data_IF_858720715321
#
_entry.id   IF_858720715321
#
_cell.length_a   1.000
_cell.length_b   1.000
_cell.length_c   1.000
_cell.angle_alpha   90.00
_cell.angle_beta   90.00
_cell.angle_gamma   90.00
#
_symmetry.space_group_name_H-M   'P 1'
#
loop_
_entity.id
_entity.type
_entity.pdbx_description
1 polymer ?
#
# COMPACT_ATOMS: atom_id res chain seq x y z
N UNK A 1 -19.17 -8.87 -5.96
CA UNK A 1 -16.83 -8.17 -6.44
C UNK A 1 -16.88 -9.96 -5.87
N UNK A 2 -17.29 -10.26 -4.77
CA UNK A 2 -16.04 -11.13 -3.76
C UNK A 2 -16.34 -12.91 -4.55
N UNK A 3 -17.30 -13.14 -5.39
CA UNK A 3 -17.28 -14.13 -6.31
C UNK A 3 -16.35 -14.04 -7.53
N UNK A 4 -16.89 -12.72 -7.90
CA UNK A 4 -15.10 -12.38 -9.44
C UNK A 4 -14.32 -13.04 -8.78
N UNK A 5 -13.77 -12.30 -8.16
CA UNK A 5 -12.50 -11.93 -7.12
C UNK A 5 -11.87 -13.29 -6.96
N UNK A 6 -13.09 -14.45 -6.65
CA UNK A 6 -12.62 -15.71 -6.03
C UNK A 6 -12.19 -16.99 -7.12
N UNK A 7 -13.16 -16.33 -8.23
CA UNK A 7 -13.45 -16.84 -9.66
C UNK A 7 -11.48 -16.66 -10.33
N UNK A 8 -11.42 -15.36 -10.29
CA UNK A 8 -9.85 -14.51 -11.09
C UNK A 8 -8.79 -15.10 -10.10
N UNK A 9 -8.50 -15.42 -8.58
CA UNK A 9 -7.81 -16.20 -8.12
C UNK A 9 -7.13 -17.31 -8.49
N UNK A 10 -8.56 -18.27 -9.05
CA UNK A 10 -8.73 -19.77 -9.38
C UNK A 10 -8.00 -19.74 -10.64
N UNK A 11 -8.05 -18.61 -11.67
CA UNK A 11 -7.31 -19.03 -13.24
C UNK A 11 -6.59 -18.50 -13.53
N UNK A 12 -5.52 -18.20 -12.74
CA UNK A 12 -4.05 -17.87 -12.65
C UNK A 12 -3.60 -18.54 -11.89
N UNK A 13 -1.88 -19.48 -11.91
CA UNK A 13 -1.57 -19.31 -11.03
C UNK A 13 -0.60 -18.29 -10.78
N UNK A 14 -0.83 -17.96 -9.99
CA UNK A 14 -0.82 -16.52 -9.32
C UNK A 14 0.28 -17.24 -8.37
N UNK A 15 1.67 -16.37 -8.81
CA UNK A 15 2.49 -16.49 -8.21
C UNK A 15 2.26 -15.29 -7.09
N UNK A 16 1.95 -16.55 -5.98
CA UNK A 16 1.51 -15.74 -4.27
C UNK A 16 2.95 -15.16 -4.01
N UNK A 17 3.29 -13.95 -3.67
CA UNK A 17 4.14 -13.43 -2.89
C UNK A 17 4.20 -13.67 -1.51
N UNK A 18 5.02 -13.78 -0.53
CA UNK A 18 4.74 -13.54 0.17
C UNK A 18 4.22 -12.30 1.61
N UNK A 19 3.98 -12.02 2.13
CA UNK A 19 3.76 -10.76 2.99
C UNK A 19 5.13 -9.96 3.03
N UNK A 20 6.27 -11.50 3.58
CA UNK A 20 7.65 -10.39 4.24
C UNK A 20 8.11 -10.26 2.50
N UNK A 21 8.55 -11.06 1.74
CA UNK A 21 8.92 -10.69 -0.12
C UNK A 21 7.93 -9.62 -0.24
N UNK A 22 7.23 -9.23 0.00
CA UNK A 22 5.86 -8.03 -0.37
C UNK A 22 6.80 -6.62 -0.15
N UNK A 23 6.71 -7.00 1.19
CA UNK A 23 7.17 -5.50 2.49
C UNK A 23 8.82 -5.41 1.62
N UNK A 24 9.68 -6.52 1.78
CA UNK A 24 10.91 -5.97 1.25
C UNK A 24 10.92 -5.31 -0.08
N UNK A 25 10.08 -5.91 -0.80
CA UNK A 25 10.04 -5.68 -2.59
C UNK A 25 9.70 -4.43 -2.45
N UNK A 26 8.78 -3.73 -1.67
CA UNK A 26 8.35 -2.64 -1.96
C UNK A 26 8.79 -1.57 -0.78
N UNK A 27 9.92 -1.77 -0.07
CA UNK A 27 10.59 -0.69 0.51
C UNK A 27 11.88 -0.72 0.05
N UNK A 28 12.63 -1.63 -0.55
CA UNK A 28 13.86 -1.53 -1.82
C UNK A 28 13.44 -0.03 -2.65
N UNK A 29 12.32 -0.54 -3.01
CA UNK A 29 11.25 0.70 -3.97
C UNK A 29 11.21 1.75 -3.71
N UNK A 30 11.23 2.13 -2.65
CA UNK A 30 11.30 3.43 -2.23
C UNK A 30 12.45 3.81 -1.58
N UNK A 31 13.21 3.15 -0.87
CA UNK A 31 14.60 3.79 -0.65
C UNK A 31 15.24 4.27 -1.90
N UNK A 32 14.85 3.32 -2.71
CA UNK A 32 16.25 2.90 -3.91
C UNK A 32 15.80 4.02 -5.90
N UNK A 33 14.44 3.84 -5.55
CA UNK A 33 13.93 3.79 -7.13
C UNK A 33 13.17 4.90 -7.03
N UNK A 34 12.37 5.03 -5.97
CA UNK A 34 11.31 5.83 -5.86
C UNK A 34 11.95 7.67 -5.87
N UNK A 35 11.51 8.32 -7.31
CA UNK A 35 12.17 10.09 -7.20
C UNK A 35 10.64 10.50 -7.57
N UNK A 36 10.45 11.62 -6.78
CA UNK A 36 9.65 12.46 -6.27
C UNK A 36 9.42 13.95 -7.30
N UNK A 37 10.44 13.61 -7.79
CA UNK A 37 10.73 14.68 -9.36
C UNK A 37 10.86 14.25 -11.10
N UNK A 38 10.00 12.48 -10.48
CA UNK A 38 10.03 11.88 -11.85
C UNK A 38 8.86 12.69 -12.64
N UNK A 39 9.37 13.14 -14.18
CA UNK A 39 8.12 13.46 -14.94
C UNK A 39 7.14 12.89 -15.04
N UNK A 40 7.13 11.33 -14.67
CA UNK A 40 6.22 10.32 -14.57
C UNK A 40 4.71 11.26 -13.55
N UNK A 41 3.74 11.32 -14.55
CA UNK A 41 2.92 12.29 -13.31
C UNK A 41 1.74 11.15 -13.00
N UNK A 42 2.22 9.86 -12.84
CA UNK A 42 1.31 8.70 -12.56
C UNK A 42 1.84 7.81 -11.41
N UNK A 43 3.23 7.24 -11.26
CA UNK A 43 3.83 6.25 -11.19
C UNK A 43 4.60 6.22 -9.68
N UNK A 44 3.60 6.22 -8.55
CA UNK A 44 4.32 5.69 -7.18
C UNK A 44 4.72 4.30 -7.38
N UNK A 45 4.76 3.37 -8.47
CA UNK A 45 5.75 2.54 -9.13
C UNK A 45 4.57 2.32 -10.26
N UNK A 46 5.19 1.84 -11.51
CA UNK A 46 4.85 1.45 -12.62
C UNK A 46 4.93 0.13 -12.54
N UNK A 47 4.68 -0.90 -11.39
CA UNK A 47 4.51 -2.19 -11.62
C UNK A 47 3.57 -2.61 -11.97
N UNK A 48 2.85 -3.17 -12.87
CA UNK A 48 1.98 -3.95 -12.96
C UNK A 48 1.89 -5.31 -11.89
N UNK A 49 2.52 -5.63 -11.12
CA UNK A 49 2.42 -6.91 -10.18
C UNK A 49 1.76 -6.12 -9.00
N UNK A 50 1.98 -4.71 -8.54
CA UNK A 50 1.63 -3.79 -7.39
C UNK A 50 0.27 -4.59 -6.94
N UNK A 51 -1.29 -4.46 -8.03
CA UNK A 51 -2.66 -4.89 -7.37
C UNK A 51 -2.51 -6.24 -7.57
N UNK A 52 -1.69 -6.53 -8.50
CA UNK A 52 -2.21 -8.54 -8.51
C UNK A 52 -1.50 -9.11 -7.27
N UNK A 53 -0.44 -8.40 -6.80
CA UNK A 53 0.06 -9.07 -5.42
C UNK A 53 -0.69 -8.53 -3.84
N UNK A 54 -1.15 -7.28 -3.72
CA UNK A 54 -2.09 -6.48 -2.90
C UNK A 54 -3.57 -7.51 -2.68
N UNK A 55 -4.19 -8.07 -4.10
CA UNK A 55 -4.96 -8.94 -3.93
C UNK A 55 -4.74 -10.44 -3.38
N UNK A 56 -3.93 -11.05 -4.12
CA UNK A 56 -3.20 -12.09 -3.74
C UNK A 56 -2.62 -11.89 -2.46
N UNK A 57 -2.47 -11.33 -1.17
CA UNK A 57 -2.34 -10.98 -0.07
C UNK A 57 -3.77 -11.04 0.95
N UNK A 58 -4.52 -10.79 0.23
CA UNK A 58 -6.50 -10.01 0.37
C UNK A 58 -6.47 -9.07 0.81
N UNK A 59 -5.63 -7.51 0.11
CA UNK A 59 -6.15 -6.96 0.78
C UNK A 59 -6.88 -6.09 -0.40
N UNK A 60 -7.93 -5.36 0.58
CA UNK A 60 -8.49 -4.49 -0.37
C UNK A 60 -8.23 -2.87 -0.89
N UNK A 61 -8.53 -2.34 -1.99
CA UNK A 61 -8.95 -1.06 -2.63
C UNK A 61 -10.06 -0.66 -2.59
N UNK A 62 -10.42 -0.08 -0.65
CA UNK A 62 -11.82 0.13 -0.18
C UNK A 62 -11.39 1.69 0.00
N UNK A 63 -10.55 2.32 -0.57
CA UNK A 63 -10.53 3.81 -0.61
C UNK A 63 -10.22 4.52 0.79
N UNK A 64 -9.42 3.46 1.33
CA UNK A 64 -8.99 3.56 3.25
C UNK A 64 -9.92 3.69 4.04
N UNK A 65 -11.02 3.19 3.79
CA UNK A 65 -12.39 2.84 4.60
C UNK A 65 -11.58 2.41 5.64
N UNK A 66 -11.23 0.95 5.54
CA UNK A 66 -10.73 -0.01 6.84
C UNK A 66 -9.75 0.48 8.11
N UNK A 67 -8.70 1.00 7.10
CA UNK A 67 -7.94 1.74 7.37
C UNK A 67 -8.44 3.11 8.77
N UNK A 68 -9.35 4.20 7.96
CA UNK A 68 -9.61 5.20 8.69
C UNK A 68 -10.32 4.61 9.79
N UNK A 69 -11.08 3.64 9.73
CA UNK A 69 -11.78 2.93 10.44
C UNK A 69 -11.16 2.42 11.78
N UNK A 70 -10.29 1.58 11.11
CA UNK A 70 -9.36 1.08 12.49
C UNK A 70 -8.07 1.95 13.26
N UNK A 71 -8.05 2.73 12.41
CA UNK A 71 -6.69 3.78 12.83
C UNK A 71 -7.03 5.20 13.34
N UNK A 72 -7.63 5.79 12.80
CA UNK A 72 -8.75 7.35 12.80
C UNK A 72 -7.91 7.78 11.31
N UNK A 73 -8.77 8.96 11.20
CA UNK A 73 -8.61 9.73 9.91
C UNK A 73 -7.33 10.51 9.89
N UNK A 74 -6.90 11.01 10.91
CA UNK A 74 -5.50 11.78 11.38
C UNK A 74 -4.48 10.60 10.93
N UNK A 75 -4.41 9.63 11.39
CA UNK A 75 -3.32 8.52 10.58
C UNK A 75 -3.28 8.23 9.18
N UNK A 76 -4.14 8.43 8.54
CA UNK A 76 -4.13 8.23 7.39
C UNK A 76 -3.92 9.61 6.14
N UNK A 77 -4.06 10.81 6.91
CA UNK A 77 -3.79 11.79 6.31
C UNK A 77 -2.67 12.62 6.87
N UNK A 78 -1.63 12.65 7.50
CA UNK A 78 -0.83 12.99 7.97
C UNK A 78 0.38 11.86 8.60
N UNK A 79 2.04 12.14 8.58
CA UNK A 79 2.82 11.52 8.89
C UNK A 79 2.73 12.00 10.46
N UNK A 80 2.61 12.97 11.01
CA UNK A 80 2.59 13.20 12.22
C UNK A 80 1.41 12.13 12.81
N UNK A 81 0.43 12.22 12.77
CA UNK A 81 -0.91 11.12 12.98
C UNK A 81 -0.58 9.21 13.21
N UNK A 82 0.02 9.46 11.93
CA UNK A 82 0.94 8.20 11.67
C UNK A 82 1.82 7.70 12.58
N UNK A 83 2.13 8.30 12.75
CA UNK A 83 3.89 8.35 14.09
C UNK A 83 3.38 8.23 14.98
N UNK A 84 2.56 9.08 15.69
CA UNK A 84 2.02 9.08 16.85
C UNK A 84 1.48 7.64 17.20
N UNK A 85 1.63 6.72 16.32
CA UNK A 85 0.36 5.04 16.78
C UNK A 85 1.07 4.43 15.77
N UNK A 86 2.47 4.28 15.13
CA UNK A 86 2.36 3.10 13.94
C UNK A 86 3.35 2.08 14.78
N UNK A 87 3.53 1.93 15.74
CA UNK A 87 4.04 0.61 16.96
C UNK A 87 2.84 -0.07 17.74
N UNK A 88 1.74 0.49 17.60
CA UNK A 88 0.21 -0.02 17.70
C UNK A 88 -0.46 -0.85 17.25
N UNK A 89 0.12 -0.15 16.04
CA UNK A 89 -1.02 -0.46 14.25
C UNK A 89 -0.02 -2.12 13.99
N UNK A 90 -1.37 -2.94 14.45
CA UNK A 90 -1.03 -4.77 14.23
C UNK A 90 -2.05 -5.50 13.13
N UNK A 91 -2.79 -4.82 12.93
CA UNK A 91 -3.79 -5.36 12.06
C UNK A 91 -3.57 -5.18 10.29
N UNK A 92 -2.45 -6.33 10.12
CA UNK A 92 -2.14 -6.29 8.64
C UNK A 92 -2.84 -6.03 7.78
N UNK A 93 -4.50 -6.72 7.74
CA UNK A 93 -5.27 -6.63 6.91
C UNK A 93 -5.55 -4.92 6.14
N UNK A 94 -6.04 -4.13 7.35
CA UNK A 94 -6.14 -2.32 7.32
C UNK A 94 -4.65 -1.52 7.02
N UNK A 95 -3.50 -2.49 7.25
CA UNK A 95 -2.43 -1.63 6.64
C UNK A 95 -1.99 -1.95 5.35
N UNK A 96 -2.22 -2.95 4.85
CA UNK A 96 -2.25 -3.96 3.32
C UNK A 96 -3.48 -3.04 2.43
N UNK A 97 -4.63 -2.79 3.11
CA UNK A 97 -5.98 -2.41 2.31
C UNK A 97 -5.77 -0.74 2.30
N UNK A 98 -4.95 -0.18 3.28
CA UNK A 98 -4.60 1.25 3.40
C UNK A 98 -3.86 1.68 2.37
N UNK A 99 -2.16 1.01 2.24
CA UNK A 99 -1.21 1.26 1.48
C UNK A 99 -1.89 1.08 -0.05
N UNK A 100 -2.64 0.27 -0.42
CA UNK A 100 -3.29 -0.23 -1.57
C UNK A 100 -4.30 0.58 -2.02
N UNK A 101 -4.90 1.65 -1.28
CA UNK A 101 -6.11 2.41 -1.43
C UNK A 101 -5.29 4.05 -2.00
N UNK A 102 -4.38 3.97 -0.88
CA UNK A 102 -3.43 4.97 -1.28
C UNK A 102 -2.12 5.65 -2.31
N UNK A 103 -2.10 3.59 -2.86
CA UNK A 103 -1.43 3.52 -4.28
C UNK A 103 -2.34 4.08 -5.07
N UNK A 104 -3.54 3.68 -4.89
CA UNK A 104 -4.47 3.43 -6.57
C UNK A 104 -4.81 5.07 -6.52
N UNK A 105 -4.94 6.18 -5.51
CA UNK A 105 -5.10 7.22 -5.64
C UNK A 105 -4.02 8.19 -5.95
N UNK A 106 -2.99 7.52 -5.82
CA UNK A 106 -1.95 8.64 -6.64
C UNK A 106 -1.70 8.09 -8.15
N UNK A 107 -2.13 6.88 -8.19
CA UNK A 107 -1.82 6.21 -9.60
C UNK A 107 -2.79 6.81 -10.63
N UNK A 108 -4.54 6.87 -9.72
CA UNK A 108 -5.05 7.14 -11.16
C UNK A 108 -6.00 8.77 -10.92
N UNK A 109 -6.20 9.38 -9.52
CA UNK A 109 -6.71 10.04 -9.04
C UNK A 109 -6.28 11.50 -8.64
N UNK A 110 -4.90 11.15 -8.26
CA UNK A 110 -3.98 12.38 -7.93
C UNK A 110 -3.94 13.17 -8.94
N UNK A 111 -4.16 14.37 -8.97
CA UNK A 111 -3.63 15.51 -10.06
C UNK A 111 -1.72 15.79 -9.75
N UNK A 112 -1.00 15.76 -8.78
CA UNK A 112 0.52 15.87 -8.22
C UNK A 112 1.03 15.26 -8.10
N UNK A 113 2.80 14.74 -8.26
CA UNK A 113 2.92 13.38 -7.76
C UNK A 113 3.33 14.14 -6.68
N UNK A 114 3.21 12.13 -6.53
CA UNK A 114 3.52 12.13 -4.89
C UNK A 114 5.08 12.28 -4.60
N UNK A 115 4.49 13.48 -3.46
CA UNK A 115 5.78 13.76 -2.39
C UNK A 115 6.61 12.65 -1.81
N UNK A 116 7.88 13.72 -0.90
CA UNK A 116 8.79 12.77 0.13
C UNK A 116 7.67 12.49 1.40
N UNK A 117 6.89 13.32 1.78
CA UNK A 117 6.08 12.99 2.60
C UNK A 117 4.89 11.57 2.42
N UNK A 118 4.41 11.93 1.26
CA UNK A 118 3.77 10.32 0.72
C UNK A 118 5.19 9.11 0.91
N UNK A 119 6.15 9.30 -0.21
CA UNK A 119 6.75 7.96 0.21
C UNK A 119 7.22 7.87 2.34
N UNK A 120 7.52 9.14 2.59
CA UNK A 120 7.45 8.43 4.08
C UNK A 120 6.36 7.93 5.20
N UNK A 121 5.10 7.98 4.55
CA UNK A 121 3.91 7.26 4.91
C UNK A 121 4.05 5.98 4.38
N UNK A 122 4.48 5.67 3.37
CA UNK A 122 4.31 4.70 2.89
C UNK A 122 5.27 3.29 3.20
N UNK A 123 6.56 4.22 3.78
CA UNK A 123 7.99 3.50 4.30
C UNK A 123 7.47 3.12 5.75
N UNK A 124 6.76 3.87 6.35
CA UNK A 124 5.96 3.70 7.52
C UNK A 124 4.76 2.40 7.75
N UNK A 125 4.24 2.54 7.08
CA UNK A 125 3.39 1.31 6.66
C UNK A 125 3.97 -0.10 6.62
N UNK A 126 4.89 -0.05 5.29
CA UNK A 126 5.56 -1.49 4.89
C UNK A 126 6.29 -2.06 6.09
N UNK A 127 6.92 -0.62 6.40
CA UNK A 127 7.99 -1.23 7.66
C UNK A 127 7.36 -1.62 9.07
N UNK A 128 6.09 -1.37 9.38
CA UNK A 128 5.21 -1.48 10.58
C UNK A 128 4.93 -2.74 9.70
N UNK A 129 4.24 -3.44 8.47
CA UNK A 129 4.17 -4.50 8.21
C UNK A 129 5.15 -5.85 8.29
N UNK A 130 6.39 -5.50 7.90
CA UNK A 130 7.49 -5.95 7.99
C UNK A 130 8.34 -6.48 9.15
N UNK A 131 7.78 -5.69 10.11
CA UNK A 131 7.85 -6.11 11.86
C UNK A 131 6.66 -7.16 12.39
N UNK A 132 6.14 -7.67 11.45
CA UNK A 132 4.59 -8.13 12.24
C UNK A 132 4.84 -9.61 11.35
N UNK A 133 5.64 -9.64 10.39
CA UNK A 133 5.93 -10.86 9.91
C UNK A 133 7.06 -11.81 9.71
#
# INVERSE_FOLDING_TARGET
MKSLLRKWKRSKLIKTISLKEFTEKYINYFLNDFDPKSASYYDLFDSPDFPDECWSLGFDMDCGESFTMTYGREAWRSNKGLSSMINEMNNLEALGSGLFSKWRYFNHWAYEHATEEDKNWFLMILKRMQTLV
#
